data_IF_141680672673
#
_entry.id   IF_141680672673
#
_cell.length_a   1.000
_cell.length_b   1.000
_cell.length_c   1.000
_cell.angle_alpha   90.00
_cell.angle_beta   90.00
_cell.angle_gamma   90.00
#
_symmetry.space_group_name_H-M   'P 1'
#
loop_
_entity.id
_entity.type
_entity.pdbx_description
1 polymer ?
#
# COMPACT_ATOMS: atom_id res chain seq x y z
N UNK A 1 7.58 14.59 -12.59
CA UNK A 1 7.99 14.29 -11.38
C UNK A 1 6.90 13.85 -10.68
N UNK A 2 6.97 12.75 -10.64
CA UNK A 2 5.79 12.12 -9.76
C UNK A 2 5.85 12.79 -7.90
N UNK A 3 5.43 13.56 -7.44
CA UNK A 3 5.26 13.97 -6.45
C UNK A 3 5.04 12.98 -5.58
N UNK A 4 5.32 12.38 -4.03
CA UNK A 4 4.70 11.80 -2.85
C UNK A 4 3.40 12.55 -2.56
N UNK A 5 2.58 13.23 -3.22
CA UNK A 5 1.20 13.92 -2.96
C UNK A 5 0.56 13.55 -4.09
N UNK A 6 0.99 12.97 -5.50
CA UNK A 6 0.30 12.15 -6.65
C UNK A 6 0.29 10.44 -5.80
N UNK A 7 1.34 10.14 -5.80
CA UNK A 7 1.25 9.30 -5.08
C UNK A 7 0.02 8.76 -3.97
N UNK A 8 -0.04 8.77 -2.93
CA UNK A 8 -0.74 9.42 -1.76
C UNK A 8 -2.01 9.47 -2.11
N UNK A 9 -2.67 10.63 -2.99
CA UNK A 9 -3.70 10.75 -3.82
C UNK A 9 -4.38 9.75 -4.54
N UNK A 10 -3.46 8.58 -4.92
CA UNK A 10 -3.83 7.85 -5.81
C UNK A 10 -3.62 6.47 -5.07
N UNK A 11 -3.28 6.14 -4.27
CA UNK A 11 -3.73 5.24 -3.38
C UNK A 11 -4.66 5.36 -2.44
N UNK A 12 -5.47 6.75 -1.76
CA UNK A 12 -6.50 6.99 -1.18
C UNK A 12 -7.46 6.97 -2.17
N UNK A 13 -7.47 6.81 -3.57
CA UNK A 13 -8.33 7.14 -4.16
C UNK A 13 -8.81 5.71 -4.83
N UNK A 14 -7.55 4.57 -5.22
CA UNK A 14 -8.02 2.89 -5.40
C UNK A 14 -8.46 2.50 -3.72
N UNK A 15 -7.55 2.69 -2.46
CA UNK A 15 -8.56 2.13 -1.27
C UNK A 15 -10.12 3.15 -1.33
N UNK A 16 -10.20 3.89 -1.89
CA UNK A 16 -11.90 4.87 -1.22
C UNK A 16 -12.23 5.08 0.05
N UNK A 17 -10.76 5.67 0.42
CA UNK A 17 -10.57 5.76 1.57
C UNK A 17 -9.47 7.07 2.32
N UNK A 18 -9.54 8.05 3.12
CA UNK A 18 -7.81 8.52 3.43
C UNK A 18 -7.40 7.83 4.24
N UNK A 19 -6.62 7.41 4.03
CA UNK A 19 -5.31 6.39 4.83
C UNK A 19 -3.93 6.47 4.94
N UNK A 20 -3.21 6.55 5.86
CA UNK A 20 -1.64 6.74 5.59
C UNK A 20 -0.84 5.67 5.17
N UNK A 21 -0.34 5.50 4.18
CA UNK A 21 0.18 4.72 3.24
C UNK A 21 1.61 4.27 4.44
N UNK A 22 1.90 5.16 5.25
CA UNK A 22 3.28 5.10 6.14
C UNK A 22 3.02 3.97 7.05
N UNK A 23 1.46 4.29 7.77
CA UNK A 23 1.18 3.40 8.77
C UNK A 23 0.73 1.69 8.09
N UNK A 24 1.42 0.89 8.81
CA UNK A 24 1.58 -0.60 8.72
C UNK A 24 0.20 -1.31 8.60
N UNK A 25 -0.72 -0.95 9.73
CA UNK A 25 -2.20 -1.09 10.46
C UNK A 25 -2.98 -0.71 9.47
N UNK A 26 -2.91 0.60 9.36
CA UNK A 26 -3.71 1.14 7.82
C UNK A 26 -3.89 0.05 6.76
N UNK A 27 -2.74 0.11 6.24
CA UNK A 27 -2.26 -0.41 5.10
C UNK A 27 -2.78 -2.04 5.39
N UNK A 28 -2.52 -2.40 6.15
CA UNK A 28 -3.19 -4.16 6.04
C UNK A 28 -4.88 -4.02 6.19
N UNK A 29 -5.33 -3.24 7.01
CA UNK A 29 -6.84 -2.89 6.74
C UNK A 29 -7.32 -2.42 5.90
N UNK A 30 -6.95 -2.02 4.99
CA UNK A 30 -7.41 -1.51 3.58
C UNK A 30 -7.19 -2.64 3.02
N UNK A 31 -6.03 -3.28 2.55
CA UNK A 31 -6.16 -4.72 1.68
C UNK A 31 -6.41 -5.76 2.00
N UNK A 32 -6.82 -5.67 3.41
CA UNK A 32 -8.00 -6.74 3.63
C UNK A 32 -9.02 -6.75 3.88
N UNK A 33 -9.59 -4.99 4.26
CA UNK A 33 -11.18 -4.96 3.94
C UNK A 33 -11.63 -4.52 2.74
N UNK A 34 -10.69 -3.88 1.86
CA UNK A 34 -10.72 -3.35 0.22
C UNK A 34 -10.79 -4.10 -0.54
N UNK A 35 -9.74 -4.74 -0.82
CA UNK A 35 -9.29 -5.60 -1.81
C UNK A 35 -9.25 -7.26 -1.46
N UNK A 36 -9.59 -7.38 -0.19
CA UNK A 36 -9.73 -8.73 0.22
C UNK A 36 -8.42 -10.01 0.30
N UNK A 37 -6.90 -9.22 0.22
CA UNK A 37 -5.61 -9.24 0.04
C UNK A 37 -5.39 -9.89 1.82
N UNK A 38 -4.88 -11.03 1.81
CA UNK A 38 -3.88 -11.53 2.76
C UNK A 38 -2.81 -12.04 2.94
N UNK A 39 -2.05 -10.80 3.28
CA UNK A 39 -0.63 -10.69 3.11
C UNK A 39 0.12 -11.91 3.88
N UNK A 40 1.08 -12.61 3.50
CA UNK A 40 1.71 -13.34 4.06
C UNK A 40 2.46 -12.96 5.47
N UNK A 41 2.10 -13.53 6.66
CA UNK A 41 3.16 -13.35 7.82
C UNK A 41 4.42 -12.80 7.53
N UNK A 42 5.25 -12.09 7.59
CA UNK A 42 6.57 -12.08 7.25
C UNK A 42 6.99 -10.88 8.41
N UNK A 43 8.21 -11.03 8.79
CA UNK A 43 8.75 -10.36 9.09
C UNK A 43 8.54 -8.58 9.40
N UNK A 44 8.34 -8.28 8.41
CA UNK A 44 8.06 -6.56 7.71
C UNK A 44 7.23 -6.69 6.69
N UNK A 45 6.25 -5.88 6.68
CA UNK A 45 5.57 -5.74 5.94
C UNK A 45 5.70 -5.56 4.40
N UNK A 46 7.07 -4.35 4.55
CA UNK A 46 7.50 -3.64 3.42
C UNK A 46 7.75 -5.45 2.23
N UNK A 47 8.03 -6.48 2.81
CA UNK A 47 8.62 -7.96 2.12
C UNK A 47 7.08 -8.22 1.71
N UNK A 48 6.23 -8.06 2.79
CA UNK A 48 5.08 -8.37 2.33
C UNK A 48 4.37 -8.12 1.30
N UNK A 49 4.41 -7.17 1.04
CA UNK A 49 4.22 -5.78 -0.29
C UNK A 49 5.04 -6.36 -1.19
N UNK A 50 5.90 -6.14 -1.42
CA UNK A 50 6.92 -6.41 -2.42
C UNK A 50 7.21 -7.90 -2.69
N UNK A 51 6.57 -8.78 -2.06
CA UNK A 51 5.91 -10.01 -2.62
C UNK A 51 4.96 -9.99 -3.12
N UNK A 52 3.42 -9.06 -3.45
CA UNK A 52 2.40 -9.26 -3.46
C UNK A 52 2.05 -7.90 -4.82
N UNK A 53 3.19 -7.06 -4.49
CA UNK A 53 3.18 -5.70 -5.79
C UNK A 53 2.68 -6.47 -7.26
N UNK A 54 3.09 -7.59 -7.66
CA UNK A 54 2.46 -8.04 -8.55
C UNK A 54 1.31 -8.42 -8.89
N UNK A 55 0.66 -8.78 -8.05
CA UNK A 55 -0.79 -9.22 -7.98
C UNK A 55 -1.58 -7.76 -7.63
N UNK A 56 -1.77 -6.73 -7.10
CA UNK A 56 -1.80 -5.41 -7.72
C UNK A 56 -1.02 -3.97 -7.25
N UNK A 57 -1.34 -3.41 -7.79
CA UNK A 57 -0.90 -1.89 -8.76
C UNK A 57 -1.08 -1.35 -7.34
N UNK A 58 -2.07 -1.28 -6.49
CA UNK A 58 -2.48 -0.35 -5.33
C UNK A 58 -0.62 -0.83 -4.36
N UNK A 59 -0.38 -1.76 -3.87
CA UNK A 59 0.95 -2.68 -3.34
C UNK A 59 2.29 -1.46 -3.79
N UNK A 60 2.23 -1.95 -5.27
CA UNK A 60 3.07 -1.08 -6.17
C UNK A 60 2.95 0.36 -5.44
N UNK A 61 1.77 0.99 -5.52
CA UNK A 61 2.01 2.81 -5.58
C UNK A 61 2.61 2.34 -3.88
N UNK A 62 2.43 1.88 -2.58
CA UNK A 62 1.86 1.78 -1.35
C UNK A 62 3.94 1.84 -1.22
N UNK A 63 4.28 1.02 -1.99
CA UNK A 63 5.74 0.80 -1.69
C UNK A 63 6.61 1.57 -2.40
N UNK A 64 6.19 1.84 -3.02
CA UNK A 64 6.70 3.03 -3.85
C UNK A 64 6.25 4.40 -3.07
N UNK A 65 5.63 4.66 -2.86
CA UNK A 65 5.57 5.77 -1.39
C UNK A 65 6.69 5.48 -0.40
N UNK A 66 6.24 4.64 0.18
CA UNK A 66 7.46 4.41 1.65
C UNK A 66 8.81 4.72 0.71
N UNK A 67 9.02 3.84 -0.19
CA UNK A 67 10.21 4.06 -0.65
C UNK A 67 10.94 5.45 -1.39
N UNK A 68 10.22 6.18 -1.91
CA UNK A 68 10.30 7.75 -2.11
C UNK A 68 10.37 8.70 -0.89
N UNK A 69 10.79 8.44 0.34
CA UNK A 69 11.04 9.05 1.78
C UNK A 69 12.28 9.56 1.10
#
# INVERSE_FOLDING_TARGET
>A
MVSKEFIHRRICIYAGKEFDPTIDEHVEEVLRSKFNIHLPQRTSLNKSLASTTSDHEIIGLILQYRTMG
#
